data_IF_645877482493
#
_entry.id   IF_645877482493
#
_cell.length_a   1.000
_cell.length_b   1.000
_cell.length_c   1.000
_cell.angle_alpha   90.00
_cell.angle_beta   90.00
_cell.angle_gamma   90.00
#
_symmetry.space_group_name_H-M   'P 1'
#
loop_
_entity.id
_entity.type
_entity.pdbx_description
1 polymer ?
#
# COMPACT_ATOMS: atom_id res chain seq x y z
N UNK A 1 6.36 31.69 17.48
CA UNK A 1 7.51 32.33 17.90
C UNK A 1 8.22 33.07 16.51
N UNK A 2 7.88 34.18 16.39
CA UNK A 2 8.23 35.17 15.42
C UNK A 2 10.03 35.24 14.90
N UNK A 3 9.89 34.24 13.62
CA UNK A 3 11.58 33.90 13.05
C UNK A 3 12.34 35.34 12.78
N UNK A 4 12.98 35.81 13.25
CA UNK A 4 13.66 37.24 12.41
C UNK A 4 14.40 36.36 11.61
N UNK A 5 14.73 37.43 10.09
CA UNK A 5 15.23 36.91 8.81
C UNK A 5 14.23 35.37 8.36
N UNK A 6 13.33 35.26 8.43
CA UNK A 6 12.89 34.05 7.46
C UNK A 6 12.22 34.74 6.20
N UNK A 7 12.90 33.96 5.20
CA UNK A 7 12.36 34.87 3.77
C UNK A 7 10.71 34.31 3.74
N UNK A 8 10.03 35.58 2.94
CA UNK A 8 8.28 35.46 3.27
C UNK A 8 8.18 33.86 2.41
N UNK A 9 8.87 33.88 1.51
CA UNK A 9 8.41 32.83 0.52
C UNK A 9 8.90 31.92 0.81
N UNK A 10 9.58 31.41 1.99
CA UNK A 10 9.78 29.69 2.26
C UNK A 10 8.30 29.57 3.50
N UNK A 11 8.12 30.02 3.73
CA UNK A 11 6.68 29.98 4.86
C UNK A 11 5.64 30.16 4.30
N UNK A 12 4.57 28.95 4.25
CA UNK A 12 3.09 29.01 4.15
C UNK A 12 2.41 27.96 5.62
N UNK A 13 1.49 28.02 5.50
CA UNK A 13 0.67 26.99 6.70
C UNK A 13 1.11 25.50 6.11
N UNK A 14 0.87 25.22 4.96
CA UNK A 14 1.17 24.03 4.84
C UNK A 14 2.60 23.07 5.41
N UNK A 15 3.47 23.83 5.09
CA UNK A 15 5.17 24.05 5.56
C UNK A 15 5.28 23.81 6.97
N UNK A 16 4.50 24.62 7.35
CA UNK A 16 4.61 24.89 9.02
C UNK A 16 4.90 23.47 9.95
N UNK A 17 5.25 23.81 11.14
CA UNK A 17 5.31 22.84 11.84
C UNK A 17 4.05 22.19 12.31
N UNK A 18 3.44 21.16 12.67
CA UNK A 18 2.42 20.74 13.21
C UNK A 18 2.51 21.21 14.44
N UNK A 19 1.40 22.01 14.78
CA UNK A 19 1.05 22.74 15.89
C UNK A 19 -0.06 21.88 17.05
N UNK A 20 -0.52 21.17 16.42
CA UNK A 20 -1.73 20.10 17.09
C UNK A 20 -1.44 18.73 16.70
N UNK A 21 -1.22 17.86 18.00
CA UNK A 21 -0.70 16.14 17.61
C UNK A 21 -1.88 15.40 18.21
N UNK A 22 -2.54 14.86 17.45
CA UNK A 22 -3.83 14.08 17.70
C UNK A 22 -3.93 12.60 17.33
N UNK A 23 -2.48 12.38 17.24
CA UNK A 23 -2.43 10.86 16.49
C UNK A 23 -1.46 10.08 17.52
N UNK A 24 -2.55 8.85 18.53
CA UNK A 24 -2.07 8.07 19.37
C UNK A 24 -1.86 6.90 18.43
N UNK A 25 -1.51 5.90 19.45
CA UNK A 25 -0.85 4.51 19.11
C UNK A 25 -1.84 3.76 17.83
N UNK A 26 -3.15 3.94 18.08
CA UNK A 26 -3.87 2.95 17.87
C UNK A 26 -4.55 3.71 16.21
N UNK A 27 -4.49 5.63 15.87
CA UNK A 27 -4.61 5.68 14.30
C UNK A 27 -3.38 5.33 13.90
N UNK A 28 -2.39 5.45 14.49
CA UNK A 28 -0.84 4.86 13.80
C UNK A 28 -0.93 3.45 12.82
N UNK A 29 -1.51 2.59 14.07
CA UNK A 29 -1.44 1.25 13.83
C UNK A 29 -2.59 0.79 12.92
N UNK A 30 -3.84 2.02 12.94
CA UNK A 30 -5.06 1.75 11.61
C UNK A 30 -3.97 2.22 10.30
N UNK A 31 -3.17 3.19 10.23
CA UNK A 31 -2.79 3.52 9.12
C UNK A 31 -1.96 2.03 8.38
N UNK A 32 -1.22 2.14 9.51
CA UNK A 32 -0.04 0.86 8.84
C UNK A 32 -0.63 -0.22 8.42
N UNK A 33 -1.92 -0.65 9.18
CA UNK A 33 -2.71 -1.48 9.04
C UNK A 33 -3.56 -1.14 7.55
N UNK A 34 -3.72 0.19 7.12
CA UNK A 34 -4.38 0.35 6.22
C UNK A 34 -3.68 0.13 4.61
N UNK A 35 -2.28 0.39 5.10
CA UNK A 35 -0.93 0.76 4.20
C UNK A 35 -0.72 -0.84 3.55
N UNK A 36 -1.15 -1.55 4.44
CA UNK A 36 -0.11 -2.93 4.39
C UNK A 36 -1.76 -4.03 3.32
N UNK A 37 -2.92 -3.35 4.56
CA UNK A 37 -4.07 -3.79 3.38
C UNK A 37 -4.41 -3.54 2.23
N UNK A 38 -3.48 -3.30 0.90
CA UNK A 38 -3.83 -3.16 -0.20
C UNK A 38 -4.01 -4.43 -1.41
N UNK A 39 -4.53 -4.56 -2.80
CA UNK A 39 -4.96 -4.85 -3.17
C UNK A 39 -3.37 -5.66 -4.19
N UNK A 40 -2.70 -4.91 -4.72
CA UNK A 40 -1.62 -5.09 -4.99
C UNK A 40 -0.67 -6.17 -3.40
N UNK A 41 -0.67 -5.27 -2.67
CA UNK A 41 0.57 -6.07 -1.66
C UNK A 41 -0.25 -7.89 -1.76
N UNK A 42 -1.38 -8.00 -1.58
CA UNK A 42 -1.93 -9.50 -1.22
C UNK A 42 -1.48 -10.24 -2.53
N UNK A 43 -1.53 -9.69 -3.89
CA UNK A 43 -1.17 -10.37 -5.19
C UNK A 43 0.54 -10.28 -5.11
N UNK A 44 0.86 -9.50 -4.25
CA UNK A 44 2.37 -9.64 -4.33
C UNK A 44 2.71 -10.59 -3.30
N UNK A 45 2.30 -10.90 -1.73
CA UNK A 45 2.49 -12.04 -0.77
C UNK A 45 1.98 -13.48 -1.58
N UNK A 46 0.92 -13.73 -1.91
CA UNK A 46 0.66 -14.63 -2.58
C UNK A 46 1.24 -14.99 -3.65
N UNK A 47 2.65 -13.93 -4.47
CA UNK A 47 3.14 -14.81 -5.31
C UNK A 47 4.39 -15.39 -4.63
N UNK A 48 5.07 -13.96 -3.72
CA UNK A 48 6.11 -14.66 -2.90
C UNK A 48 6.12 -15.78 -1.88
N UNK A 49 5.00 -15.82 -1.75
CA UNK A 49 4.17 -17.55 -0.95
C UNK A 49 4.63 -18.97 -2.09
N UNK A 50 4.87 -18.54 -3.24
CA UNK A 50 5.14 -19.68 -4.14
C UNK A 50 6.53 -20.14 -4.36
N UNK A 51 7.62 -18.99 -3.66
CA UNK A 51 8.82 -19.09 -4.01
C UNK A 51 9.42 -19.38 -2.40
N UNK A 52 8.65 -19.48 -1.39
CA UNK A 52 9.50 -19.71 0.18
C UNK A 52 9.13 -21.67 -0.03
N UNK A 53 8.48 -22.23 -0.41
CA UNK A 53 8.11 -23.79 -1.01
C UNK A 53 7.35 -24.33 0.49
N UNK A 54 6.75 -23.27 1.47
CA UNK A 54 6.10 -23.73 2.61
C UNK A 54 5.57 -22.35 3.30
N UNK A 55 4.87 -22.75 4.47
CA UNK A 55 4.48 -21.50 5.06
C UNK A 55 5.33 -20.93 5.88
N UNK A 56 6.15 -21.95 6.73
CA UNK A 56 7.18 -21.62 7.83
C UNK A 56 8.05 -20.73 7.01
N UNK A 57 8.76 -21.30 6.12
CA UNK A 57 9.55 -20.52 5.49
C UNK A 57 9.18 -18.58 5.13
N UNK A 58 7.91 -18.72 4.41
CA UNK A 58 7.24 -17.71 4.12
C UNK A 58 7.01 -16.51 5.03
N UNK A 59 7.07 -17.26 6.30
CA UNK A 59 6.49 -16.10 7.72
C UNK A 59 8.20 -15.83 8.03
N UNK A 60 9.38 -16.61 8.12
CA UNK A 60 10.57 -16.37 8.18
C UNK A 60 11.06 -15.12 6.90
N UNK A 61 10.91 -15.28 6.26
CA UNK A 61 11.40 -14.41 5.14
C UNK A 61 10.60 -13.19 4.69
N UNK A 62 9.26 -12.89 5.04
CA UNK A 62 8.56 -12.16 5.28
C UNK A 62 8.74 -11.54 6.59
N UNK A 63 8.48 -12.17 7.56
CA UNK A 63 9.12 -11.29 8.81
C UNK A 63 10.51 -11.04 9.15
N UNK A 64 11.83 -11.90 8.49
CA UNK A 64 12.95 -10.48 8.60
C UNK A 64 12.40 -9.41 7.93
N UNK A 65 12.05 -9.74 6.21
CA UNK A 65 11.62 -8.28 5.41
C UNK A 65 10.83 -7.00 6.24
N UNK A 66 10.21 -7.81 7.71
CA UNK A 66 9.10 -6.66 7.97
C UNK A 66 10.44 -6.26 9.04
N UNK A 67 10.97 -6.93 9.50
CA UNK A 67 11.59 -6.33 10.63
C UNK A 67 12.67 -5.45 10.00
N UNK A 68 13.19 -5.40 8.66
CA UNK A 68 14.13 -4.39 8.02
C UNK A 68 13.59 -3.04 7.60
N UNK A 69 12.21 -3.59 7.46
CA UNK A 69 11.10 -2.21 7.18
C UNK A 69 10.95 -1.37 8.38
N UNK A 70 10.58 -2.00 9.39
CA UNK A 70 10.30 -1.59 10.52
C UNK A 70 11.72 -0.58 11.44
N UNK A 71 12.70 -0.94 11.41
CA UNK A 71 14.13 -0.68 11.47
C UNK A 71 14.52 0.81 10.43
N UNK A 72 13.91 0.55 9.34
CA UNK A 72 14.17 1.31 8.29
C UNK A 72 13.58 2.87 8.54
N UNK A 73 12.02 2.02 8.82
CA UNK A 73 10.91 3.40 9.30
C UNK A 73 11.51 4.17 10.13
N UNK A 74 11.59 3.19 11.49
CA UNK A 74 11.80 4.49 12.75
C UNK A 74 13.13 5.49 12.32
N UNK A 75 13.95 4.82 11.56
CA UNK A 75 14.62 5.94 11.44
C UNK A 75 14.73 7.06 10.82
N UNK A 76 14.05 7.00 9.58
CA UNK A 76 13.25 7.77 8.56
C UNK A 76 12.38 8.67 9.78
N UNK A 77 11.19 7.65 10.01
CA UNK A 77 9.96 8.08 11.12
C UNK A 77 11.09 9.77 12.02
N UNK A 78 12.02 9.13 12.61
CA UNK A 78 12.02 9.81 13.79
C UNK A 78 12.35 11.51 13.68
N UNK A 79 12.31 11.71 12.68
CA UNK A 79 12.97 13.54 12.41
C UNK A 79 11.47 14.09 11.85
N UNK A 80 10.46 13.47 11.64
CA UNK A 80 8.79 13.90 11.21
C UNK A 80 8.62 14.03 12.30
N UNK A 81 8.55 13.03 13.80
CA UNK A 81 8.15 12.74 14.90
C UNK A 81 8.67 13.93 16.23
N UNK A 82 9.82 14.24 15.79
CA UNK A 82 10.71 15.33 16.54
C UNK A 82 10.53 16.44 16.08
N UNK A 83 10.55 16.77 14.91
CA UNK A 83 10.29 18.39 14.28
C UNK A 83 8.97 18.82 13.74
N UNK A 84 8.26 17.86 14.09
CA UNK A 84 6.71 18.23 12.83
C UNK A 84 6.42 18.73 11.99
N UNK A 85 7.69 18.90 10.95
CA UNK A 85 8.14 19.58 9.90
C UNK A 85 7.90 18.58 8.82
N UNK A 86 6.81 18.77 7.44
CA UNK A 86 6.62 17.93 6.42
C UNK A 86 7.98 17.51 6.14
N UNK A 87 8.31 16.51 5.09
CA UNK A 87 9.26 16.12 4.02
C UNK A 87 10.11 16.48 3.79
N UNK A 88 9.16 17.75 2.48
CA UNK A 88 9.61 18.78 1.76
C UNK A 88 10.86 19.34 2.63
N UNK A 89 10.30 20.30 4.05
CA UNK A 89 10.70 20.98 4.79
C UNK A 89 12.29 20.54 5.09
N UNK A 90 11.95 18.72 5.56
CA UNK A 90 13.52 18.15 5.90
C UNK A 90 14.55 18.06 5.19
N UNK A 91 13.71 17.98 3.80
CA UNK A 91 15.02 17.57 2.83
C UNK A 91 15.76 18.76 2.38
N UNK A 92 15.30 20.18 2.98
CA UNK A 92 16.30 20.95 2.83
C UNK A 92 17.75 21.30 3.71
N UNK A 93 17.44 20.28 4.53
CA UNK A 93 18.82 19.91 5.67
C UNK A 93 20.00 18.99 4.39
N UNK A 94 19.35 18.30 3.72
CA UNK A 94 20.55 17.74 2.89
C UNK A 94 20.93 18.14 1.14
N UNK A 95 19.45 18.44 0.80
CA UNK A 95 19.71 19.33 -0.95
C UNK A 95 19.42 20.89 -0.78
N UNK A 96 19.73 21.60 0.26
CA UNK A 96 19.33 22.84 0.27
C UNK A 96 17.82 23.02 -0.16
N UNK A 97 17.62 24.89 -0.24
CA UNK A 97 16.37 24.89 -0.46
C UNK A 97 15.83 24.62 -1.56
N UNK A 98 16.39 25.11 -2.90
CA UNK A 98 16.13 24.14 -4.24
C UNK A 98 15.86 23.26 -4.61
N UNK A 99 17.33 22.48 -4.19
CA UNK A 99 17.66 20.87 -4.48
C UNK A 99 16.35 20.03 -4.08
N UNK A 100 15.87 20.61 -2.40
CA UNK A 100 14.64 19.70 -1.82
C UNK A 100 13.54 19.52 -2.92
N UNK A 101 13.33 20.38 -4.32
CA UNK A 101 12.13 20.17 -4.67
C UNK A 101 12.43 18.97 -5.37
N UNK A 102 13.58 19.03 -5.45
CA UNK A 102 13.54 16.81 -6.64
C UNK A 102 13.07 15.89 -6.19
N UNK A 103 13.86 15.66 -5.05
CA UNK A 103 13.28 14.64 -4.05
C UNK A 103 11.89 14.32 -4.16
N UNK A 104 11.37 16.02 -3.31
CA UNK A 104 9.93 15.73 -3.41
C UNK A 104 8.94 15.79 -4.64
N UNK A 105 9.59 16.47 -5.79
CA UNK A 105 8.32 16.30 -7.07
C UNK A 105 8.60 14.83 -7.52
N UNK A 106 9.50 14.01 -7.67
CA UNK A 106 10.24 12.54 -7.81
C UNK A 106 8.65 11.71 -6.67
N UNK A 107 8.87 12.11 -5.50
CA UNK A 107 8.04 11.39 -4.70
C UNK A 107 6.48 11.93 -4.76
N UNK A 108 6.07 13.43 -5.34
CA UNK A 108 4.56 13.36 -6.13
C UNK A 108 4.40 12.82 -7.11
N UNK A 109 5.08 12.39 -8.10
CA UNK A 109 5.17 11.32 -9.32
C UNK A 109 4.82 10.32 -8.58
N UNK A 110 5.55 9.22 -7.98
CA UNK A 110 5.38 8.35 -7.57
C UNK A 110 4.10 8.14 -6.48
N UNK A 111 3.48 9.32 -5.63
CA UNK A 111 2.23 9.07 -5.02
C UNK A 111 1.37 9.07 -6.26
N UNK A 112 1.35 9.88 -7.02
CA UNK A 112 -0.11 10.19 -7.96
C UNK A 112 -0.10 9.08 -9.03
N UNK A 113 1.10 7.76 -9.01
CA UNK A 113 1.28 6.50 -9.66
C UNK A 113 0.26 5.75 -8.87
N UNK A 114 0.40 5.58 -7.45
CA UNK A 114 -0.08 4.72 -6.46
C UNK A 114 -1.55 5.11 -6.31
N UNK A 115 -1.48 6.47 -6.09
CA UNK A 115 -2.85 6.88 -6.05
C UNK A 115 -3.98 6.64 -7.27
N UNK A 116 -3.45 6.26 -8.82
CA UNK A 116 -3.94 5.83 -9.47
C UNK A 116 -4.56 4.64 -9.70
N UNK A 117 -3.53 3.70 -9.58
CA UNK A 117 -2.91 2.45 -9.38
C UNK A 117 -4.21 1.99 -8.16
N UNK A 118 -4.32 2.34 -7.26
CA UNK A 118 -5.32 1.87 -5.95
C UNK A 118 -6.92 2.16 -6.29
N UNK A 119 -6.59 3.83 -6.86
CA UNK A 119 -8.57 4.16 -7.70
C UNK A 119 -8.85 3.03 -8.19
N UNK A 120 -8.03 2.55 -9.59
CA UNK A 120 -8.21 1.76 -10.66
C UNK A 120 -8.69 0.25 -9.71
N UNK A 121 -7.97 -0.36 -9.03
CA UNK A 121 -8.29 -1.31 -7.94
C UNK A 121 -9.51 -1.62 -7.76
N UNK A 122 -9.55 -0.07 -7.08
CA UNK A 122 -10.86 -0.16 -6.18
C UNK A 122 -12.24 0.29 -7.01
N UNK A 123 -12.21 0.35 -8.14
CA UNK A 123 -13.50 0.65 -9.61
C UNK A 123 -13.66 -0.55 -9.80
N UNK A 124 -12.65 -1.57 -10.12
CA UNK A 124 -12.39 -3.15 -10.68
C UNK A 124 -13.68 -3.62 -9.48
N UNK A 125 -13.33 -3.38 -8.30
CA UNK A 125 -13.81 -4.10 -7.71
C UNK A 125 -15.82 -3.47 -7.31
N UNK A 126 -16.15 -2.75 -7.66
CA UNK A 126 -17.13 -1.95 -7.92
C UNK A 126 -17.73 -2.38 -8.76
N UNK A 127 -16.98 -2.04 -10.37
CA UNK A 127 -17.55 -3.32 -11.53
C UNK A 127 -17.78 -4.76 -11.30
N UNK A 128 -16.55 -5.31 -10.63
CA UNK A 128 -17.06 -7.08 -10.34
C UNK A 128 -18.43 -7.14 -9.46
N UNK A 129 -18.57 -6.35 -8.32
CA UNK A 129 -20.18 -6.31 -8.00
C UNK A 129 -21.48 -5.93 -8.97
N UNK A 130 -20.86 -4.80 -9.58
CA UNK A 130 -22.11 -4.36 -10.11
C UNK A 130 -22.97 -5.29 -11.74
N UNK A 131 -21.39 -5.60 -12.12
CA UNK A 131 -21.70 -6.74 -13.14
C UNK A 131 -22.30 -7.77 -12.85
N UNK A 132 -22.72 -8.33 -11.43
CA UNK A 132 -23.38 -9.39 -11.11
C UNK A 132 -25.02 -9.47 -11.09
N UNK A 133 -25.37 -7.92 -12.08
CA UNK A 133 -27.08 -7.73 -12.75
C UNK A 133 -26.74 -7.56 -13.84
N UNK A 134 -27.45 -8.33 -14.30
CA UNK A 134 -27.23 -8.24 -15.80
C UNK A 134 -27.61 -7.34 -17.29
N UNK A 135 -28.94 -6.06 -16.45
CA UNK A 135 -27.96 -4.92 -16.89
C UNK A 135 -26.68 -4.35 -16.78
N UNK A 136 -26.49 -4.37 -16.31
CA UNK A 136 -24.51 -3.65 -15.85
C UNK A 136 -23.35 -4.66 -16.48
N UNK A 137 -23.77 -5.96 -16.59
CA UNK A 137 -22.90 -6.74 -16.98
C UNK A 137 -22.90 -6.57 -18.58
N UNK A 138 -24.24 -6.03 -19.71
CA UNK A 138 -24.75 -6.00 -20.87
C UNK A 138 -24.04 -4.69 -21.10
N UNK A 139 -23.91 -3.53 -20.33
CA UNK A 139 -23.69 -2.37 -20.38
C UNK A 139 -21.58 -2.49 -20.62
N UNK A 140 -21.66 -3.46 -19.77
CA UNK A 140 -20.15 -3.74 -19.73
C UNK A 140 -19.42 -4.15 -20.36
N UNK A 141 -19.84 -5.05 -21.55
CA UNK A 141 -19.48 -5.59 -22.77
C UNK A 141 -20.10 -5.45 -24.21
N UNK A 142 -20.71 -4.19 -24.00
CA UNK A 142 -21.27 -3.15 -25.22
C UNK A 142 -20.35 -2.30 -25.52
N UNK A 143 -20.73 -1.40 -24.44
CA UNK A 143 -19.80 0.07 -24.38
C UNK A 143 -18.31 0.05 -24.43
N UNK A 144 -17.66 0.38 -24.73
CA UNK A 144 -16.63 0.77 -24.92
C UNK A 144 -16.03 2.06 -25.09
N UNK A 145 -14.98 2.96 -24.02
CA UNK A 145 -14.22 4.14 -24.17
C UNK A 145 -13.22 3.97 -23.57
N UNK A 146 -12.07 4.72 -24.15
CA UNK A 146 -10.96 5.49 -24.27
C UNK A 146 -9.87 3.79 -24.10
N UNK A 147 -10.56 2.75 -24.51
CA UNK A 147 -9.99 1.51 -24.86
C UNK A 147 -10.23 0.14 -23.47
N UNK A 148 -11.43 1.11 -22.39
CA UNK A 148 -11.53 0.25 -21.30
C UNK A 148 -13.25 0.01 -21.55
N UNK A 149 -13.73 -0.80 -20.87
CA UNK A 149 -15.27 -0.61 -20.52
C UNK A 149 -15.67 0.53 -20.50
N UNK A 150 -17.10 1.11 -20.81
CA UNK A 150 -17.23 2.44 -20.02
C UNK A 150 -18.07 2.54 -18.72
N UNK A 151 -18.47 1.36 -18.34
CA UNK A 151 -18.71 1.11 -16.95
C UNK A 151 -17.40 0.99 -16.37
N UNK A 152 -16.00 1.10 -16.52
CA UNK A 152 -14.58 1.00 -15.73
C UNK A 152 -14.34 2.14 -15.75
N UNK A 153 -14.92 2.84 -16.48
CA UNK A 153 -14.03 4.72 -16.90
C UNK A 153 -14.94 5.18 -15.43
N UNK A 154 -16.40 4.89 -15.75
CA UNK A 154 -17.38 6.18 -14.87
C UNK A 154 -16.98 5.47 -13.28
N UNK A 155 -17.23 4.24 -13.14
CA UNK A 155 -16.28 3.46 -11.83
C UNK A 155 -14.86 4.22 -11.22
N UNK A 156 -14.26 4.25 -12.00
CA UNK A 156 -13.20 5.35 -11.80
C UNK A 156 -13.07 6.62 -11.55
N UNK A 157 -13.83 7.25 -12.23
CA UNK A 157 -14.17 9.11 -11.95
C UNK A 157 -14.46 8.83 -10.70
N UNK A 158 -16.17 8.31 -10.57
CA UNK A 158 -16.37 8.32 -9.65
C UNK A 158 -16.23 7.87 -7.99
N UNK A 159 -14.99 6.80 -8.14
CA UNK A 159 -14.70 6.55 -6.66
C UNK A 159 -13.29 7.61 -6.50
N UNK A 160 -12.58 7.79 -7.82
CA UNK A 160 -11.69 9.25 -7.77
C UNK A 160 -12.19 10.76 -7.16
N UNK A 161 -13.48 10.58 -7.57
CA UNK A 161 -14.29 11.94 -7.12
C UNK A 161 -14.26 11.68 -5.59
N UNK A 162 -15.12 10.79 -5.41
CA UNK A 162 -15.21 10.75 -4.04
C UNK A 162 -14.21 10.49 -3.07
N UNK A 163 -13.22 10.34 -3.19
CA UNK A 163 -11.59 9.71 -2.74
C UNK A 163 -11.21 11.26 -2.51
N UNK A 164 -11.55 12.20 -3.50
CA UNK A 164 -11.04 13.80 -3.93
C UNK A 164 -11.93 14.22 -2.79
N UNK A 165 -13.00 14.36 -2.52
CA UNK A 165 -13.79 14.77 -1.95
C UNK A 165 -13.65 14.55 -0.34
N UNK A 166 -12.94 13.56 -0.01
CA UNK A 166 -13.08 13.15 1.19
C UNK A 166 -11.37 13.90 1.75
N UNK A 167 -10.40 13.82 0.98
CA UNK A 167 -9.48 14.65 1.06
C UNK A 167 -9.37 15.79 1.45
N UNK A 168 -10.30 16.77 0.55
CA UNK A 168 -10.15 18.27 0.74
C UNK A 168 -11.27 18.35 1.72
N UNK A 169 -11.24 17.63 2.94
CA UNK A 169 -12.25 17.65 4.10
C UNK A 169 -10.54 17.42 5.18
N UNK A 170 -9.50 17.67 4.56
CA UNK A 170 -8.59 17.45 5.64
C UNK A 170 -8.26 16.07 6.45
N UNK A 171 -6.78 15.99 7.20
CA UNK A 171 -6.43 14.96 7.54
C UNK A 171 -7.19 14.16 8.75
N UNK A 172 -7.34 15.21 9.51
CA UNK A 172 -9.07 14.40 10.33
C UNK A 172 -9.89 13.55 9.78
N UNK A 173 -10.50 13.89 8.84
CA UNK A 173 -11.69 13.63 8.15
C UNK A 173 -10.80 12.04 7.71
N UNK A 174 -10.13 12.10 6.97
CA UNK A 174 -8.79 10.63 6.15
C UNK A 174 -8.73 9.61 7.70
N UNK A 175 -8.62 10.45 9.04
CA UNK A 175 -7.93 9.68 10.16
C UNK A 175 -8.99 8.64 10.34
N UNK A 176 -10.35 9.72 10.69
CA UNK A 176 -11.75 8.85 11.34
C UNK A 176 -12.40 8.04 10.16
N UNK A 177 -12.57 8.56 8.67
CA UNK A 177 -12.66 7.61 7.61
C UNK A 177 -11.73 5.76 8.29
N UNK A 178 -10.66 6.03 8.52
CA UNK A 178 -9.91 5.19 8.63
C UNK A 178 -9.73 4.06 9.92
N UNK A 179 -10.07 4.90 10.87
CA UNK A 179 -9.82 4.52 12.23
C UNK A 179 -11.32 3.19 12.26
N UNK A 180 -12.70 3.84 10.99
CA UNK A 180 -13.58 3.19 11.07
C UNK A 180 -13.64 2.01 9.81
N UNK A 181 -13.10 2.15 8.61
CA UNK A 181 -12.08 1.21 7.69
C UNK A 181 -11.73 0.28 7.86
N UNK A 182 -10.43 0.26 8.86
CA UNK A 182 -9.48 -0.45 9.59
C UNK A 182 -9.76 -1.71 9.96
N UNK A 183 -10.82 -1.64 10.70
CA UNK A 183 -11.70 -2.93 11.54
C UNK A 183 -12.54 -3.71 10.93
N UNK A 184 -13.35 -2.57 10.03
CA UNK A 184 -13.82 -3.60 8.62
C UNK A 184 -13.61 -4.26 8.09
N UNK A 185 -11.95 -4.31 7.25
CA UNK A 185 -11.34 -4.87 7.09
C UNK A 185 -10.59 -5.89 7.31
N UNK A 186 -10.21 -6.14 8.74
CA UNK A 186 -9.81 -7.64 9.52
C UNK A 186 -11.46 -8.42 9.48
N UNK A 187 -12.77 -7.73 9.98
CA UNK A 187 -13.37 -8.29 10.49
C UNK A 187 -14.01 -9.37 8.67
N UNK A 188 -13.74 -8.01 7.61
CA UNK A 188 -13.67 -9.04 6.09
C UNK A 188 -13.17 -9.70 5.86
N UNK A 189 -11.82 -9.83 6.19
CA UNK A 189 -10.33 -10.73 6.10
C UNK A 189 -10.75 -12.46 7.32
N UNK A 190 -10.91 -11.81 8.19
CA UNK A 190 -11.35 -13.48 9.19
C UNK A 190 -12.63 -14.00 8.37
N UNK A 191 -13.70 -13.59 7.82
CA UNK A 191 -15.16 -13.63 7.19
C UNK A 191 -14.19 -14.78 5.75
N UNK A 192 -13.76 -14.27 5.37
CA UNK A 192 -13.06 -14.92 3.78
C UNK A 192 -12.27 -16.06 4.18
N UNK A 193 -11.56 -15.99 5.32
CA UNK A 193 -10.59 -17.26 6.00
C UNK A 193 -10.88 -18.25 6.12
N UNK A 194 -12.47 -17.92 7.27
CA UNK A 194 -13.34 -18.84 8.00
C UNK A 194 -14.01 -19.74 7.00
N UNK A 195 -14.27 -18.85 5.67
CA UNK A 195 -15.08 -19.51 4.53
C UNK A 195 -14.07 -20.34 3.83
N UNK A 196 -13.25 -19.70 3.71
CA UNK A 196 -12.04 -20.81 2.72
C UNK A 196 -11.70 -21.93 3.54
N UNK A 197 -11.11 -22.47 4.49
CA UNK A 197 -11.35 -23.13 5.72
C UNK A 197 -12.21 -23.93 5.59
N UNK A 198 -13.55 -23.39 5.63
CA UNK A 198 -14.70 -24.43 5.37
C UNK A 198 -14.72 -25.39 3.94
N UNK A 199 -14.51 -24.57 2.84
CA UNK A 199 -14.32 -24.92 1.63
C UNK A 199 -13.24 -25.58 1.59
N UNK A 200 -12.16 -25.70 1.75
CA UNK A 200 -11.05 -26.38 1.60
C UNK A 200 -11.05 -27.98 1.97
N UNK A 201 -12.53 -28.18 3.21
CA UNK A 201 -12.64 -29.45 3.47
C UNK A 201 -11.96 -29.81 4.45
N UNK A 202 -10.86 -29.20 5.00
CA UNK A 202 -9.62 -29.52 5.42
C UNK A 202 -8.93 -28.40 6.44
N UNK A 203 -8.72 -28.23 7.55
CA UNK A 203 -7.91 -27.50 8.21
C UNK A 203 -6.67 -27.95 8.27
N UNK A 204 -5.40 -27.48 7.72
CA UNK A 204 -3.60 -27.89 7.95
C UNK A 204 -2.94 -26.71 8.50
N UNK A 205 -2.05 -26.72 9.41
CA UNK A 205 -1.50 -25.72 9.80
C UNK A 205 -0.25 -25.59 8.45
N UNK A 206 0.28 -26.55 7.51
CA UNK A 206 1.22 -27.26 6.90
C UNK A 206 0.48 -27.72 5.37
N UNK A 207 0.03 -27.52 4.76
CA UNK A 207 -0.13 -28.00 3.33
C UNK A 207 0.61 -27.59 2.63
N UNK A 208 2.06 -28.25 2.07
CA UNK A 208 2.97 -27.68 1.13
C UNK A 208 2.54 -28.10 0.01
N UNK A 209 2.70 -27.03 -1.28
CA UNK A 209 2.28 -27.24 -2.31
C UNK A 209 3.24 -28.34 -2.97
N UNK A 210 2.80 -29.40 -3.78
CA UNK A 210 4.11 -30.49 -4.64
C UNK A 210 4.85 -29.32 -5.41
N UNK A 211 5.97 -29.53 -5.08
CA UNK A 211 7.54 -28.98 -5.70
C UNK A 211 7.64 -29.18 -7.16
N UNK A 212 6.93 -29.93 -8.04
CA UNK A 212 6.50 -29.98 -9.35
C UNK A 212 6.10 -28.74 -9.17
N UNK A 213 4.57 -28.49 -8.82
CA UNK A 213 3.33 -27.35 -9.23
C UNK A 213 4.37 -26.18 -8.94
N UNK A 214 5.11 -25.94 -7.77
CA UNK A 214 5.80 -24.29 -7.36
C UNK A 214 6.91 -24.66 -8.46
N UNK A 215 7.86 -25.46 -8.94
CA UNK A 215 8.71 -25.03 -10.14
C UNK A 215 7.92 -24.41 -11.40
N UNK A 216 6.85 -24.99 -12.12
CA UNK A 216 6.01 -24.92 -13.52
C UNK A 216 5.62 -23.15 -12.88
N UNK A 217 5.17 -22.78 -11.27
CA UNK A 217 4.66 -21.69 -11.54
C UNK A 217 5.31 -20.59 -11.00
N UNK A 218 6.85 -21.20 -11.14
CA UNK A 218 8.19 -20.17 -10.72
C UNK A 218 8.99 -20.03 -11.88
N UNK A 219 9.06 -21.06 -12.41
CA UNK A 219 9.83 -20.65 -13.70
C UNK A 219 10.09 -19.37 -14.88
N UNK A 220 9.11 -18.39 -14.84
CA UNK A 220 9.14 -17.89 -15.56
C UNK A 220 9.34 -15.94 -14.83
N UNK A 221 9.46 -16.23 -13.43
CA UNK A 221 9.14 -15.11 -12.57
C UNK A 221 10.51 -14.47 -12.43
N UNK A 222 12.00 -15.49 -12.91
CA UNK A 222 13.59 -14.29 -13.00
C UNK A 222 13.73 -14.19 -11.30
N UNK A 223 13.34 -15.40 -10.25
CA UNK A 223 13.52 -15.24 -8.75
C UNK A 223 14.92 -16.15 -8.66
N UNK A 224 15.57 -16.22 -8.29
CA UNK A 224 17.01 -17.15 -8.42
C UNK A 224 17.01 -18.04 -7.30
N UNK A 225 17.18 -19.43 -8.04
CA UNK A 225 16.67 -20.87 -7.03
C UNK A 225 15.63 -21.43 -6.70
N UNK A 226 15.69 -22.75 -6.65
CA UNK A 226 14.42 -23.58 -6.47
C UNK A 226 13.98 -22.75 -4.80
N UNK A 227 12.64 -23.15 -5.07
CA UNK A 227 10.83 -22.49 -3.90
C UNK A 227 11.87 -23.40 -2.47
N UNK A 228 11.47 -22.45 -1.84
CA UNK A 228 12.20 -22.97 -0.11
C UNK A 228 14.01 -22.83 -0.55
N UNK A 229 14.89 -22.74 -1.31
CA UNK A 229 16.07 -22.22 -1.21
C UNK A 229 16.64 -21.24 -0.17
N UNK A 230 17.57 -21.04 0.18
CA UNK A 230 17.67 -19.73 0.92
C UNK A 230 18.28 -18.92 -0.10
N UNK A 231 18.68 -19.09 -1.25
CA UNK A 231 18.12 -18.03 -2.21
C UNK A 231 17.17 -17.56 -2.77
N UNK A 232 16.12 -18.22 -2.94
CA UNK A 232 14.58 -18.18 -2.89
C UNK A 232 13.90 -16.88 -1.62
N UNK A 233 14.65 -17.43 -0.39
CA UNK A 233 13.84 -16.77 0.64
C UNK A 233 14.49 -15.77 1.29
N UNK A 234 15.89 -15.36 0.52
CA UNK A 234 16.54 -14.07 0.59
C UNK A 234 15.98 -13.13 -0.48
N UNK A 235 15.83 -13.99 -1.71
CA UNK A 235 15.34 -12.92 -2.73
C UNK A 235 13.76 -12.61 -2.60
N UNK A 236 12.79 -13.05 -1.92
CA UNK A 236 11.48 -12.95 -1.70
C UNK A 236 11.74 -12.10 -0.15
N UNK A 237 12.35 -11.85 0.75
CA UNK A 237 12.33 -10.80 1.76
C UNK A 237 13.12 -9.09 0.98
N UNK A 238 14.20 -9.38 -0.05
CA UNK A 238 14.59 -8.54 -0.90
C UNK A 238 13.42 -7.79 -1.51
N UNK A 239 12.58 -8.40 -2.76
CA UNK A 239 11.88 -8.06 -3.08
C UNK A 239 10.39 -7.30 -2.07
N UNK A 240 10.60 -7.99 -1.69
CA UNK A 240 9.56 -7.42 0.23
C UNK A 240 9.68 -6.24 0.70
N UNK A 241 11.37 -5.75 0.85
CA UNK A 241 11.83 -4.64 1.41
C UNK A 241 11.42 -3.56 0.12
N UNK A 242 12.11 -4.11 -0.98
CA UNK A 242 11.97 -3.18 -2.46
C UNK A 242 10.27 -2.29 -2.66
N UNK A 243 9.39 -3.57 -1.78
CA UNK A 243 7.87 -3.04 -2.37
C UNK A 243 7.62 -1.74 -1.46
N UNK A 244 7.70 -2.10 -0.05
CA UNK A 244 7.90 -0.82 0.38
C UNK A 244 8.68 0.34 0.66
N UNK A 245 9.66 0.38 -0.44
CA UNK A 245 10.81 1.01 -0.08
C UNK A 245 9.97 2.83 -1.04
N UNK A 246 9.35 2.53 -1.95
CA UNK A 246 8.57 4.07 -2.38
C UNK A 246 8.41 4.88 -0.65
N UNK A 247 8.05 3.57 0.83
CA UNK A 247 7.70 4.38 1.96
C UNK A 247 9.26 5.16 2.59
N UNK A 248 10.17 4.29 2.31
CA UNK A 248 11.72 5.14 2.75
C UNK A 248 12.36 6.66 1.82
N UNK A 249 11.15 7.13 0.84
CA UNK A 249 11.44 8.47 0.10
C UNK A 249 10.78 9.78 1.01
N UNK A 250 10.15 9.23 2.35
CA UNK A 250 9.70 9.78 3.58
C UNK A 250 10.77 10.26 4.17
#
# INVERSE_FOLDING_TARGET
MTIQGASPDLYNEDLAPATVRNWGPFSIFNVWTSDVHSLWGYYLAASLFLFCGGFVNFIIAIGIGSLIIYFLMNLVGYAGVKTGVPYPVLARASFGIWGANIPALVRAVVACFWYGAQTAAASGAIVALLTRLQWFDEFNRTSHLLGHSTLEVICFVVIWALQLLIIQKGMETVRRFQDWAGPAVWVMMLILAIYLCVKSGTFAFTSDIPMDVLLDKTKDAGVPGEPGSWTALFAVAAIWVTYFSALYLN
#
